data_IF_826184485111
#
_entry.id   IF_826184485111
#
_cell.length_a   1.000
_cell.length_b   1.000
_cell.length_c   1.000
_cell.angle_alpha   90.00
_cell.angle_beta   90.00
_cell.angle_gamma   90.00
#
_symmetry.space_group_name_H-M   'P 1'
#
loop_
_entity.id
_entity.type
_entity.pdbx_description
1 polymer ?
#
# COMPACT_ATOMS: atom_id res chain seq x y z
N UNK A 1 -18.26 37.08 6.68
CA UNK A 1 -17.91 35.70 7.08
C UNK A 1 -18.67 35.19 6.23
N UNK A 2 -17.94 34.85 5.11
CA UNK A 2 -18.45 34.05 4.06
C UNK A 2 -18.34 32.15 5.25
N UNK A 3 -19.86 32.14 4.57
CA UNK A 3 -20.33 30.83 5.41
C UNK A 3 -19.18 29.73 4.39
N UNK A 4 -18.83 28.37 4.85
CA UNK A 4 -18.37 27.64 4.64
C UNK A 4 -19.39 26.61 3.64
N UNK A 5 -19.11 26.43 2.32
CA UNK A 5 -20.37 25.56 1.92
C UNK A 5 -20.37 23.97 2.54
N UNK A 6 -21.66 24.02 2.41
CA UNK A 6 -22.52 23.18 3.27
C UNK A 6 -21.98 21.02 3.81
N UNK A 7 -21.05 21.40 2.75
CA UNK A 7 -20.24 19.71 3.04
C UNK A 7 -19.35 19.81 3.47
N UNK A 8 -18.37 21.08 4.17
CA UNK A 8 -17.15 20.14 4.68
C UNK A 8 -17.07 19.38 6.37
N UNK A 9 -16.27 18.44 6.09
CA UNK A 9 -16.54 17.51 7.29
C UNK A 9 -16.40 18.29 8.26
N UNK A 10 -16.88 18.16 9.30
CA UNK A 10 -16.78 19.12 10.75
C UNK A 10 -15.32 18.40 11.00
N UNK A 11 -15.48 17.25 11.41
CA UNK A 11 -14.06 17.43 12.10
C UNK A 11 -12.75 17.78 11.54
N UNK A 12 -12.65 18.25 10.19
CA UNK A 12 -12.11 18.69 9.42
C UNK A 12 -11.64 20.05 9.79
N UNK A 13 -12.28 21.03 9.94
CA UNK A 13 -13.20 22.16 10.52
C UNK A 13 -12.17 22.48 11.56
N UNK A 14 -13.26 21.68 12.55
CA UNK A 14 -12.55 21.54 14.13
C UNK A 14 -11.43 21.55 14.24
N UNK A 15 -10.21 20.47 13.79
CA UNK A 15 -8.88 20.61 13.44
C UNK A 15 -8.09 21.76 12.91
N UNK A 16 -8.47 22.23 11.82
CA UNK A 16 -8.19 23.51 11.69
C UNK A 16 -8.41 24.78 12.40
N UNK A 17 -9.55 24.77 13.09
CA UNK A 17 -9.48 25.78 13.97
C UNK A 17 -8.83 26.08 15.16
N UNK A 18 -8.63 24.21 15.84
CA UNK A 18 -7.50 24.02 16.99
C UNK A 18 -6.15 24.52 16.75
N UNK A 19 -6.12 24.29 15.55
CA UNK A 19 -4.58 24.44 14.58
C UNK A 19 -4.30 25.93 14.80
N UNK A 20 -5.17 27.07 14.85
CA UNK A 20 -5.13 28.64 14.96
C UNK A 20 -6.10 28.72 13.59
N UNK A 21 -7.00 28.16 12.92
CA UNK A 21 -7.84 28.58 11.85
C UNK A 21 -6.99 28.53 10.43
N UNK A 22 -5.84 28.63 10.45
CA UNK A 22 -5.09 28.25 9.00
C UNK A 22 -4.31 27.11 8.98
N UNK A 23 -3.92 26.09 7.92
CA UNK A 23 -3.13 24.63 7.68
C UNK A 23 -2.21 25.08 6.81
N UNK A 24 -0.93 24.44 6.84
CA UNK A 24 -0.30 24.22 6.02
C UNK A 24 -0.86 22.97 4.21
N UNK A 25 -1.14 22.90 3.43
CA UNK A 25 -1.49 22.27 1.86
C UNK A 25 -1.18 20.87 2.55
N UNK A 26 0.07 20.70 3.42
CA UNK A 26 0.86 19.27 3.82
C UNK A 26 0.06 18.66 5.01
N UNK A 27 -0.54 20.05 5.68
CA UNK A 27 -1.12 19.48 6.56
C UNK A 27 -2.72 18.74 6.58
N UNK A 28 -2.98 20.02 5.43
CA UNK A 28 -4.47 19.63 4.97
C UNK A 28 -4.61 18.03 4.69
N UNK A 29 -3.74 17.76 3.42
CA UNK A 29 -3.53 16.66 3.04
C UNK A 29 -3.30 15.59 3.72
N UNK A 30 -2.52 15.57 4.70
CA UNK A 30 -2.09 14.09 5.64
C UNK A 30 -3.33 14.31 6.57
N UNK A 31 -4.18 15.39 6.92
CA UNK A 31 -5.39 14.65 7.61
C UNK A 31 -5.95 14.20 6.73
N UNK A 32 -6.47 14.75 5.47
CA UNK A 32 -7.70 14.27 4.51
C UNK A 32 -7.37 12.68 3.94
N UNK A 33 -5.89 12.73 3.60
CA UNK A 33 -5.64 11.31 3.49
C UNK A 33 -5.08 10.20 4.75
N UNK A 34 -4.52 10.97 5.50
CA UNK A 34 -3.69 9.88 6.32
C UNK A 34 -4.26 9.70 8.06
N UNK A 35 -6.00 10.86 8.30
CA UNK A 35 -6.22 10.58 10.11
C UNK A 35 -6.82 9.39 10.11
N UNK A 36 -6.36 8.40 11.37
CA UNK A 36 -6.99 7.41 11.43
C UNK A 36 -8.43 6.69 11.30
N UNK A 37 -8.95 7.87 11.92
CA UNK A 37 -10.58 7.80 11.50
C UNK A 37 -11.20 8.30 10.31
N UNK A 38 -11.09 8.96 10.20
CA UNK A 38 -11.38 9.83 9.04
C UNK A 38 -11.12 10.24 7.70
N UNK A 39 -9.42 9.59 7.97
CA UNK A 39 -8.53 9.80 6.30
C UNK A 39 -9.23 8.94 5.63
N UNK A 40 -8.94 8.96 4.03
CA UNK A 40 -9.24 8.11 3.39
C UNK A 40 -8.68 7.02 3.16
N UNK A 41 -7.25 6.70 2.98
CA UNK A 41 -6.08 5.88 3.64
C UNK A 41 -6.38 5.30 4.87
N UNK A 42 -6.02 6.33 5.95
CA UNK A 42 -5.86 6.09 7.56
C UNK A 42 -6.89 5.14 8.14
N UNK A 43 -8.84 5.49 7.44
CA UNK A 43 -9.22 5.05 8.30
C UNK A 43 -9.85 3.56 7.71
N UNK A 44 -9.06 3.26 6.30
CA UNK A 44 -9.61 2.12 5.09
C UNK A 44 -10.40 2.15 4.70
N UNK A 45 -11.08 3.43 4.46
CA UNK A 45 -12.28 3.80 3.57
C UNK A 45 -11.78 3.65 2.15
N UNK A 46 -10.29 3.73 1.92
CA UNK A 46 -9.93 3.71 0.65
C UNK A 46 -10.26 2.11 -0.54
N UNK A 47 -11.29 2.35 -1.67
CA UNK A 47 -11.73 1.24 -2.32
C UNK A 47 -10.69 1.06 -3.67
N UNK A 48 -9.98 -0.02 -3.34
CA UNK A 48 -9.26 -0.22 -4.92
C UNK A 48 -9.75 -1.63 -5.56
N UNK A 49 -9.46 -1.08 -6.92
CA UNK A 49 -10.04 -2.16 -8.02
C UNK A 49 -11.07 -1.45 -8.75
N UNK A 50 -11.89 -2.49 -9.77
CA UNK A 50 -13.08 -2.47 -10.96
C UNK A 50 -14.40 -1.57 -10.07
N UNK A 51 -14.77 -1.87 -8.95
CA UNK A 51 -15.29 -1.44 -8.19
C UNK A 51 -15.34 0.27 -7.05
N UNK A 52 -13.85 0.09 -7.29
CA UNK A 52 -13.52 1.21 -6.14
C UNK A 52 -13.50 2.70 -6.49
N UNK A 53 -12.41 3.56 -5.43
CA UNK A 53 -12.23 4.48 -6.73
C UNK A 53 -10.84 4.58 -7.55
N UNK A 54 -10.34 3.59 -7.34
CA UNK A 54 -9.31 3.64 -8.51
C UNK A 54 -9.25 2.56 -9.03
N UNK A 55 -8.37 2.39 -10.07
CA UNK A 55 -7.85 0.94 -11.00
C UNK A 55 -6.56 1.25 -10.97
N UNK A 56 -5.90 0.21 -10.43
CA UNK A 56 -4.36 -0.23 -11.06
C UNK A 56 -4.41 -1.19 -11.47
N UNK A 57 -3.17 -1.40 -12.14
CA UNK A 57 -3.16 -2.76 -12.60
C UNK A 57 -2.63 -4.18 -11.89
N UNK A 58 -2.25 -3.94 -10.30
CA UNK A 58 -2.32 -4.98 -9.77
C UNK A 58 -3.16 -5.53 -9.16
N UNK A 59 -5.11 -4.37 -8.92
CA UNK A 59 -6.17 -4.58 -9.25
C UNK A 59 -6.80 -5.42 -9.82
N UNK A 60 -6.61 -5.25 -10.88
CA UNK A 60 -6.77 -5.90 -12.46
C UNK A 60 -7.26 -7.33 -12.32
N UNK A 61 -5.83 -7.88 -11.98
CA UNK A 61 -5.38 -9.56 -12.63
C UNK A 61 -3.92 -9.99 -12.14
N UNK A 62 -3.92 -10.79 -11.88
CA UNK A 62 -3.06 -11.34 -11.00
C UNK A 62 -1.44 -11.32 -12.34
N UNK A 63 -1.86 -10.68 -13.16
CA UNK A 63 -0.79 -11.29 -14.75
C UNK A 63 0.23 -9.91 -14.19
N UNK A 64 0.03 -8.71 -13.94
CA UNK A 64 0.79 -8.07 -13.32
C UNK A 64 2.09 -8.14 -12.67
N UNK A 65 1.54 -8.50 -11.87
CA UNK A 65 2.39 -9.32 -10.67
C UNK A 65 3.37 -10.42 -10.84
N UNK A 66 2.48 -11.08 -12.05
CA UNK A 66 3.28 -12.28 -12.70
C UNK A 66 4.55 -11.92 -13.50
N UNK A 67 4.33 -10.95 -13.77
CA UNK A 67 5.64 -10.20 -15.46
C UNK A 67 6.22 -10.10 -13.99
N UNK A 68 5.85 -8.62 -13.34
CA UNK A 68 7.33 -8.42 -12.45
C UNK A 68 7.65 -9.60 -11.26
N UNK A 69 7.03 -10.59 -11.29
CA UNK A 69 7.33 -11.52 -10.06
C UNK A 69 8.85 -12.41 -11.22
N UNK A 70 8.64 -12.45 -12.33
CA UNK A 70 9.17 -13.10 -13.04
C UNK A 70 10.56 -12.63 -13.33
N UNK A 71 10.69 -11.00 -13.44
CA UNK A 71 11.64 -10.03 -13.51
C UNK A 71 12.50 -9.96 -12.27
N UNK A 72 11.81 -10.19 -10.97
CA UNK A 72 11.79 -10.34 -9.74
C UNK A 72 13.02 -11.58 -9.05
N UNK A 73 12.55 -12.37 -10.08
CA UNK A 73 12.74 -13.87 -10.07
C UNK A 73 14.26 -13.63 -10.46
N UNK A 74 14.22 -13.18 -11.91
CA UNK A 74 16.00 -13.20 -12.20
C UNK A 74 16.73 -12.30 -11.73
N UNK A 75 16.68 -10.88 -11.04
CA UNK A 75 17.19 -9.86 -10.10
C UNK A 75 17.68 -11.24 -8.75
N UNK A 76 16.86 -11.86 -8.10
CA UNK A 76 17.06 -12.30 -6.58
C UNK A 76 18.23 -13.62 -7.23
N UNK A 77 17.79 -14.21 -8.32
CA UNK A 77 18.95 -15.49 -9.13
C UNK A 77 20.04 -14.82 -9.04
N UNK A 78 20.51 -13.62 -10.02
CA UNK A 78 21.53 -12.67 -9.92
C UNK A 78 22.54 -12.76 -8.49
N UNK A 79 20.99 -12.10 -7.60
CA UNK A 79 22.01 -11.49 -6.65
C UNK A 79 22.32 -12.31 -5.70
N UNK A 80 22.12 -13.70 -5.41
CA UNK A 80 22.37 -14.93 -4.97
C UNK A 80 23.36 -15.73 -5.44
N UNK A 81 23.98 -15.32 -6.86
CA UNK A 81 24.96 -15.72 -7.14
C UNK A 81 26.36 -14.81 -7.31
N UNK A 82 25.78 -13.83 -7.07
CA UNK A 82 26.95 -12.47 -6.87
C UNK A 82 27.46 -12.15 -5.65
N UNK A 83 26.52 -12.29 -4.37
CA UNK A 83 26.88 -11.80 -3.29
C UNK A 83 27.03 -12.84 -2.26
N UNK A 84 27.48 -13.31 -1.09
CA UNK A 84 27.79 -14.42 -0.15
C UNK A 84 26.43 -14.78 0.36
N UNK A 85 26.37 -16.28 0.06
CA UNK A 85 25.85 -17.38 -0.02
C UNK A 85 24.70 -17.62 1.49
N UNK A 86 25.35 -16.77 2.24
CA UNK A 86 24.27 -16.72 3.59
C UNK A 86 23.89 -15.58 3.85
N UNK A 87 23.70 -14.12 2.69
CA UNK A 87 22.35 -13.14 3.11
C UNK A 87 21.26 -13.70 2.88
N UNK A 88 20.04 -12.93 3.76
CA UNK A 88 18.60 -12.75 3.63
C UNK A 88 18.54 -12.16 2.48
N UNK A 89 17.83 -12.38 1.58
CA UNK A 89 17.17 -11.27 1.08
C UNK A 89 15.93 -10.77 0.57
N UNK A 90 15.33 -9.57 0.25
CA UNK A 90 13.98 -9.03 1.13
C UNK A 90 13.54 -8.70 0.02
N UNK A 91 12.10 -8.52 -0.63
CA UNK A 91 11.62 -7.74 -1.50
C UNK A 91 10.29 -6.95 -1.20
N UNK A 92 10.70 -5.58 -0.88
CA UNK A 92 9.96 -4.78 -0.37
C UNK A 92 8.97 -3.57 -1.55
N UNK A 93 7.81 -3.51 -0.74
CA UNK A 93 6.81 -2.98 -1.64
C UNK A 93 6.39 -1.43 0.11
N UNK A 94 6.35 -0.37 -1.19
CA UNK A 94 6.01 0.90 -0.18
C UNK A 94 4.81 1.13 -0.62
N UNK A 95 3.57 1.26 0.09
CA UNK A 95 2.20 1.72 -0.19
C UNK A 95 1.34 0.60 -0.82
N UNK A 96 1.74 -0.64 -0.61
CA UNK A 96 0.56 -1.79 -1.30
C UNK A 96 -0.29 -1.55 -1.26
N UNK A 97 -1.31 -0.41 -0.93
CA UNK A 97 -2.62 -0.29 -1.26
C UNK A 97 -3.30 -1.86 -0.44
N UNK A 98 -4.49 -2.16 -0.87
CA UNK A 98 -5.04 -3.45 -0.42
C UNK A 98 -4.19 -4.82 -0.36
N UNK A 99 -3.13 -4.79 -1.06
CA UNK A 99 -1.97 -5.88 -1.22
C UNK A 99 -2.10 -6.74 -2.19
N UNK A 100 -2.97 -6.12 -3.52
CA UNK A 100 -2.95 -7.11 -4.77
C UNK A 100 -1.75 -7.48 -5.46
N UNK A 101 -0.36 -6.53 -5.75
CA UNK A 101 0.34 -6.89 -6.02
C UNK A 101 1.46 -7.71 -5.25
N UNK A 102 1.28 -7.88 -4.19
CA UNK A 102 1.93 -8.48 -3.17
C UNK A 102 1.51 -9.98 -3.00
N UNK A 103 0.09 -9.73 -2.83
CA UNK A 103 -0.41 -11.60 -2.60
C UNK A 103 -0.55 -12.10 -4.04
N UNK A 104 -0.36 -11.36 -5.39
CA UNK A 104 0.24 -11.80 -6.75
C UNK A 104 1.20 -12.44 -6.82
N UNK A 105 2.11 -11.48 -6.43
CA UNK A 105 3.79 -12.19 -6.06
C UNK A 105 4.18 -13.19 -5.44
N UNK A 106 3.35 -13.27 -4.71
CA UNK A 106 3.90 -14.55 -3.43
C UNK A 106 3.01 -15.51 -4.57
N UNK A 107 1.84 -15.18 -5.06
CA UNK A 107 1.33 -16.36 -5.70
C UNK A 107 2.06 -17.12 -6.85
N UNK A 108 3.02 -15.85 -7.73
CA UNK A 108 3.68 -16.70 -8.30
C UNK A 108 4.76 -17.45 -7.97
N UNK A 109 5.44 -16.71 -7.12
CA UNK A 109 6.11 -17.88 -6.62
C UNK A 109 5.52 -19.42 -6.11
N UNK A 110 4.84 -19.38 -5.15
CA UNK A 110 4.01 -20.48 -4.87
C UNK A 110 3.90 -21.56 -5.83
N UNK A 111 3.30 -21.12 -7.34
CA UNK A 111 3.41 -21.97 -8.30
C UNK A 111 4.30 -22.01 -9.24
N UNK A 112 5.63 -20.99 -9.26
CA UNK A 112 6.71 -21.21 -10.56
C UNK A 112 8.12 -21.41 -9.20
N UNK A 113 7.96 -21.01 -8.20
CA UNK A 113 9.61 -21.33 -7.61
C UNK A 113 9.02 -21.36 -5.98
N UNK A 114 9.00 -22.42 -5.53
CA UNK A 114 8.57 -22.12 -4.01
C UNK A 114 9.90 -22.51 -3.32
N UNK A 115 11.08 -22.66 -3.62
CA UNK A 115 12.12 -22.79 -2.70
C UNK A 115 12.50 -21.15 -2.58
N UNK A 116 11.87 -20.39 -3.51
CA UNK A 116 12.46 -18.83 -3.07
C UNK A 116 11.71 -18.10 -1.74
N UNK A 117 10.79 -18.66 -1.33
CA UNK A 117 9.91 -18.49 -0.26
C UNK A 117 10.78 -18.79 1.09
N UNK A 118 11.47 -19.57 0.98
CA UNK A 118 12.29 -19.96 1.90
C UNK A 118 13.43 -19.33 1.94
N UNK A 119 13.95 -18.83 1.46
CA UNK A 119 15.15 -17.56 1.40
C UNK A 119 14.90 -16.18 0.99
N UNK A 120 13.62 -15.90 0.93
CA UNK A 120 13.42 -14.15 0.83
C UNK A 120 12.13 -13.69 1.68
N UNK A 121 12.15 -12.82 2.10
CA UNK A 121 11.19 -11.96 3.16
C UNK A 121 10.37 -11.35 2.39
N UNK A 122 9.39 -11.15 2.02
CA UNK A 122 8.17 -10.32 1.46
C UNK A 122 7.70 -9.46 2.56
N UNK A 123 7.81 -8.11 2.30
CA UNK A 123 7.46 -6.90 3.28
C UNK A 123 6.87 -5.87 2.53
N UNK A 124 5.89 -5.78 3.35
CA UNK A 124 5.04 -4.42 2.72
C UNK A 124 5.20 -2.85 4.32
N UNK A 125 5.18 -2.23 3.59
CA UNK A 125 5.68 -0.77 4.63
C UNK A 125 4.36 0.00 3.82
N UNK A 126 3.88 -0.03 4.81
CA UNK A 126 2.47 0.93 4.77
C UNK A 126 2.38 1.91 6.42
N UNK A 127 1.98 3.14 6.41
CA UNK A 127 2.07 3.94 7.37
C UNK A 127 0.52 4.08 8.13
N UNK A 128 -0.32 3.51 7.33
CA UNK A 128 -1.87 3.76 7.74
C UNK A 128 -2.80 2.16 8.18
N UNK A 129 -2.82 2.64 9.10
CA UNK A 129 -3.34 1.38 9.84
C UNK A 129 -4.30 0.58 9.16
N UNK A 130 -5.82 1.29 8.83
CA UNK A 130 -6.46 0.77 7.81
C UNK A 130 -5.83 -0.33 6.81
N UNK A 131 -5.05 0.25 6.13
CA UNK A 131 -4.73 0.05 4.74
C UNK A 131 -4.16 -1.52 5.37
N UNK A 132 -3.27 -1.23 6.55
CA UNK A 132 -2.91 -2.35 7.34
C UNK A 132 -3.77 -3.64 7.28
N UNK A 133 -4.82 -3.10 7.99
CA UNK A 133 -5.94 -4.46 8.20
C UNK A 133 -6.27 -4.72 6.95
N UNK A 134 -6.85 -4.10 5.31
CA UNK A 134 -6.92 -4.40 4.44
C UNK A 134 -6.14 -5.65 3.45
N UNK A 135 -4.61 -5.28 4.30
CA UNK A 135 -3.86 -6.05 3.58
C UNK A 135 -3.86 -7.48 4.35
N UNK A 136 -3.62 -7.55 5.46
CA UNK A 136 -3.65 -8.73 6.29
C UNK A 136 -5.30 -9.65 5.77
N UNK A 137 -5.94 -9.37 5.29
CA UNK A 137 -7.11 -9.98 5.05
C UNK A 137 -7.20 -10.13 3.96
N UNK A 138 -5.71 -9.73 2.74
CA UNK A 138 -5.72 -10.73 1.81
C UNK A 138 -4.61 -11.29 1.23
N UNK A 139 -3.63 -11.38 1.88
CA UNK A 139 -2.13 -12.07 2.60
C UNK A 139 -2.43 -13.33 3.38
#
# INVERSE_FOLDING_TARGET
MNSLPANNPDWLVKKIIKMGGTISFYDFMNFVLNDPINGYYGSGKAELGVRGDFVTSPSLSDDFAFLVGKQIEDWLIQFKSSFLSNQKLAVIEFGAGDGSFMSGLIKYFLENNKNFLEGVSFVIIEPNEGMVEKQKNKL
#
